data_IF_095329901884
#
_entry.id   IF_095329901884
#
_cell.length_a   1.000
_cell.length_b   1.000
_cell.length_c   1.000
_cell.angle_alpha   90.00
_cell.angle_beta   90.00
_cell.angle_gamma   90.00
#
_symmetry.space_group_name_H-M   'P 1'
#
loop_
_entity.id
_entity.type
_entity.pdbx_description
1 polymer ?
#
# COMPACT_ATOMS: atom_id res chain seq x y z
N UNK A 1 6.09 8.19 -10.22
CA UNK A 1 4.99 8.67 -9.53
C UNK A 1 4.74 10.21 -9.24
N UNK A 2 3.83 10.79 -10.11
CA UNK A 2 3.90 12.39 -10.00
C UNK A 2 2.87 12.40 -8.71
N UNK A 3 3.32 13.76 -8.34
CA UNK A 3 1.96 14.68 -7.65
C UNK A 3 1.05 14.94 -7.72
N UNK A 4 0.97 15.04 -9.52
CA UNK A 4 -1.00 15.08 -9.81
C UNK A 4 -1.42 13.78 -9.08
N UNK A 5 -1.10 12.24 -9.44
CA UNK A 5 -1.73 11.60 -9.40
C UNK A 5 -1.75 11.30 -7.87
N UNK A 6 -0.83 11.66 -7.32
CA UNK A 6 -0.65 11.45 -5.62
C UNK A 6 -2.18 12.56 -5.30
N UNK A 7 -2.23 13.56 -5.81
CA UNK A 7 -3.15 14.26 -5.87
C UNK A 7 -4.64 13.72 -6.00
N UNK A 8 -4.77 13.27 -7.39
CA UNK A 8 -6.15 12.99 -7.41
C UNK A 8 -6.33 11.44 -6.74
N UNK A 9 -5.65 10.35 -6.19
CA UNK A 9 -5.84 9.80 -5.03
C UNK A 9 -6.15 10.03 -3.75
N UNK A 10 -5.83 11.47 -3.05
CA UNK A 10 -5.96 12.87 -2.30
C UNK A 10 -7.55 12.60 -2.45
N UNK A 11 -8.02 12.59 -4.06
CA UNK A 11 -9.76 13.38 -4.18
C UNK A 11 -10.15 12.38 -3.98
N UNK A 12 -9.81 10.78 -4.64
CA UNK A 12 -10.88 10.17 -4.18
C UNK A 12 -10.82 9.65 -3.25
N UNK A 13 -9.78 9.28 -2.01
CA UNK A 13 -9.83 9.03 -1.09
C UNK A 13 -10.70 10.13 -0.08
N UNK A 14 -11.14 11.49 0.00
CA UNK A 14 -11.62 12.55 0.48
C UNK A 14 -13.21 12.72 -0.62
N UNK A 15 -13.49 12.08 -1.26
CA UNK A 15 -14.27 12.04 -2.33
C UNK A 15 -15.05 13.65 -2.30
N UNK A 16 -13.96 14.62 -3.12
CA UNK A 16 -13.88 15.41 -3.37
C UNK A 16 -13.19 15.78 -4.90
N UNK A 17 -13.99 17.33 -5.64
CA UNK A 17 -13.93 17.04 -7.07
C UNK A 17 -12.90 18.09 -7.78
N UNK A 18 -12.22 18.57 -6.60
CA UNK A 18 -11.65 19.72 -6.98
C UNK A 18 -10.28 20.32 -5.39
N UNK A 19 -9.49 20.99 -6.10
CA UNK A 19 -8.23 21.48 -5.23
C UNK A 19 -9.03 22.28 -3.93
N UNK A 20 -9.88 23.06 -4.46
CA UNK A 20 -10.80 23.69 -3.26
C UNK A 20 -11.24 22.65 -2.08
N UNK A 21 -11.96 21.94 -2.47
CA UNK A 21 -12.55 21.19 -1.36
C UNK A 21 -11.20 20.01 -0.81
N UNK A 22 -10.55 19.40 -1.77
CA UNK A 22 -8.93 18.84 -0.85
C UNK A 22 -8.52 19.81 0.19
N UNK A 23 -7.93 21.23 -0.45
CA UNK A 23 -7.25 22.12 0.78
C UNK A 23 -8.02 22.20 2.00
N UNK A 24 -9.74 22.57 1.39
CA UNK A 24 -10.51 22.68 2.98
C UNK A 24 -10.05 21.39 3.37
N UNK A 25 -10.68 19.79 2.97
CA UNK A 25 -10.74 18.62 3.76
C UNK A 25 -8.87 18.29 4.55
N UNK A 26 -7.98 18.63 4.06
CA UNK A 26 -6.31 18.50 4.49
C UNK A 26 -6.24 19.63 5.51
N UNK A 27 -6.93 20.36 5.20
CA UNK A 27 -6.46 21.94 6.47
C UNK A 27 -5.08 22.97 5.85
N UNK A 28 -5.25 22.79 4.38
CA UNK A 28 -4.18 23.82 3.77
C UNK A 28 -4.60 24.93 3.05
N UNK A 29 -3.79 25.90 2.26
CA UNK A 29 -3.99 26.82 1.38
C UNK A 29 -4.25 26.07 0.01
N UNK A 30 -5.19 26.09 -0.35
CA UNK A 30 -5.23 25.94 -2.36
C UNK A 30 -3.94 26.16 -2.94
N UNK A 31 -3.83 27.24 -2.51
CA UNK A 31 -2.04 27.71 -3.66
C UNK A 31 -1.28 26.58 -3.03
N UNK A 32 -0.97 26.10 -1.70
CA UNK A 32 -0.18 25.10 -1.28
C UNK A 32 0.03 23.68 -2.38
N UNK A 33 -0.84 23.34 -2.77
CA UNK A 33 -1.52 21.99 -3.40
C UNK A 33 -1.10 22.18 -4.83
N UNK A 34 -1.30 23.76 -5.52
CA UNK A 34 -0.84 24.24 -6.74
C UNK A 34 0.63 24.48 -6.84
N UNK A 35 1.26 24.72 -6.00
CA UNK A 35 2.65 24.79 -5.95
C UNK A 35 3.10 22.81 -5.74
N UNK A 36 2.85 22.32 -4.60
CA UNK A 36 2.79 20.79 -5.12
C UNK A 36 2.95 20.29 -6.18
N UNK A 37 1.77 20.27 -6.98
CA UNK A 37 1.77 20.12 -8.16
C UNK A 37 2.39 20.08 -9.21
N UNK A 38 2.52 21.79 -9.35
CA UNK A 38 3.41 22.33 -10.38
C UNK A 38 5.06 22.00 -10.01
N UNK A 39 5.88 21.68 -8.74
CA UNK A 39 6.98 21.19 -8.40
C UNK A 39 6.92 19.82 -8.03
N UNK A 40 6.50 19.23 -8.79
CA UNK A 40 6.00 17.68 -8.10
C UNK A 40 6.46 17.20 -6.57
N UNK A 41 6.31 18.44 -5.90
CA UNK A 41 6.44 18.09 -4.66
C UNK A 41 5.88 17.04 -3.66
N UNK A 42 6.57 15.63 -4.14
CA UNK A 42 5.82 14.63 -3.39
C UNK A 42 6.28 14.08 -1.85
N UNK A 43 7.60 14.45 -1.48
CA UNK A 43 7.80 14.40 -0.14
C UNK A 43 6.83 15.32 0.69
N UNK A 44 6.44 16.73 0.05
CA UNK A 44 5.44 17.60 0.90
C UNK A 44 4.65 17.09 1.44
N UNK A 45 3.33 16.08 0.07
CA UNK A 45 2.52 15.33 0.28
C UNK A 45 2.25 14.21 1.04
N UNK A 46 3.62 13.60 1.16
CA UNK A 46 3.76 12.45 1.63
C UNK A 46 3.87 13.25 3.65
N UNK A 47 4.76 14.09 3.68
CA UNK A 47 4.66 14.44 4.98
C UNK A 47 2.76 14.93 5.42
N UNK A 48 2.13 15.70 4.72
CA UNK A 48 0.88 16.05 4.85
C UNK A 48 0.16 14.71 5.34
N UNK A 49 0.20 13.61 4.08
CA UNK A 49 -0.37 12.20 4.42
C UNK A 49 -0.39 11.69 6.08
N UNK A 50 1.04 11.66 6.27
CA UNK A 50 2.01 11.01 7.62
C UNK A 50 0.68 11.86 8.59
N UNK A 51 0.79 13.20 8.64
CA UNK A 51 0.02 14.33 9.90
C UNK A 51 -0.97 13.60 9.70
N UNK A 52 -1.98 13.90 8.80
CA UNK A 52 -3.17 12.72 8.50
C UNK A 52 -3.44 11.62 9.00
N UNK A 53 -2.54 10.48 9.60
CA UNK A 53 -2.67 9.52 9.64
C UNK A 53 -3.17 8.56 8.16
N UNK A 54 -3.03 8.95 7.34
CA UNK A 54 -3.33 8.37 5.97
C UNK A 54 -2.29 7.92 4.79
N UNK A 55 -0.95 8.06 5.76
CA UNK A 55 -0.08 7.54 4.36
C UNK A 55 -0.24 6.36 3.72
N UNK A 56 -0.17 5.14 4.95
CA UNK A 56 -0.37 3.80 3.93
C UNK A 56 -1.58 3.41 2.61
N UNK A 57 -2.46 4.55 3.05
CA UNK A 57 -3.94 4.18 2.19
C UNK A 57 -3.62 5.09 0.88
N UNK A 58 -3.12 5.96 0.98
CA UNK A 58 -2.14 6.80 -0.40
C UNK A 58 -1.51 6.25 -0.84
N UNK A 59 -0.45 5.23 -0.07
CA UNK A 59 1.01 5.19 -0.81
C UNK A 59 1.47 3.95 -0.07
N UNK A 60 0.55 2.97 0.65
CA UNK A 60 0.64 1.57 0.67
C UNK A 60 0.55 0.88 -0.41
N UNK A 61 1.34 0.04 -0.35
CA UNK A 61 0.94 -1.02 -1.46
C UNK A 61 -0.51 -1.41 -1.36
N UNK A 62 -1.38 -1.01 -2.63
CA UNK A 62 -2.65 -1.70 -2.35
C UNK A 62 -2.39 -3.00 -2.48
N UNK A 63 -3.07 -3.99 -1.23
CA UNK A 63 -2.78 -5.36 -1.26
C UNK A 63 -5.00 -5.39 -1.98
N UNK A 64 -5.04 -4.70 -3.23
CA UNK A 64 -5.71 -5.12 -4.34
C UNK A 64 -5.79 -6.39 -4.09
N UNK A 65 -6.59 -6.90 -3.73
CA UNK A 65 -7.96 -8.21 -4.09
C UNK A 65 -7.82 -8.37 -5.68
N UNK A 66 -6.91 -8.12 -6.26
CA UNK A 66 -7.02 -8.34 -8.15
C UNK A 66 -5.89 -9.61 -8.60
N UNK A 67 -6.56 -10.21 -9.43
CA UNK A 67 -5.33 -11.37 -10.08
C UNK A 67 -4.08 -11.43 -10.72
N UNK A 68 -3.35 -11.50 -9.55
CA UNK A 68 -1.79 -11.98 -9.38
C UNK A 68 -1.75 -12.09 -11.17
N UNK A 69 -0.92 -11.19 -11.72
CA UNK A 69 -0.47 -11.67 -13.38
C UNK A 69 0.53 -10.34 -13.87
N UNK A 70 0.91 -9.82 -12.40
CA UNK A 70 2.10 -8.43 -13.67
C UNK A 70 3.27 -8.29 -12.44
N UNK A 71 3.28 -8.70 -11.16
CA UNK A 71 4.33 -8.80 -10.24
C UNK A 71 5.72 -9.20 -10.41
N UNK A 72 5.86 -9.75 -11.34
CA UNK A 72 7.01 -10.87 -11.88
C UNK A 72 8.20 -9.61 -12.62
N UNK A 73 8.44 -8.23 -12.20
CA UNK A 73 9.59 -7.91 -12.77
C UNK A 73 10.48 -7.19 -12.08
N UNK A 74 10.38 -6.92 -10.92
CA UNK A 74 11.20 -6.04 -10.35
C UNK A 74 11.70 -6.35 -8.79
N UNK A 75 12.27 -7.62 -8.60
CA UNK A 75 13.05 -7.75 -7.44
C UNK A 75 14.34 -8.93 -7.67
N UNK A 76 14.92 -7.98 -7.83
CA UNK A 76 16.95 -8.50 -7.66
C UNK A 76 17.36 -9.06 -6.43
N UNK A 77 16.97 -10.68 -7.11
CA UNK A 77 17.93 -11.57 -6.55
C UNK A 77 18.27 -11.30 -4.68
N UNK A 78 17.37 -11.77 -4.06
CA UNK A 78 16.95 -12.52 -2.85
C UNK A 78 15.81 -14.44 -2.92
N UNK A 79 16.70 -15.43 -2.60
CA UNK A 79 16.36 -16.19 -2.83
C UNK A 79 14.72 -16.82 -3.07
N UNK A 80 14.80 -17.24 -4.18
CA UNK A 80 13.22 -17.26 -5.33
C UNK A 80 12.57 -18.18 -4.48
N UNK A 81 11.60 -17.68 -4.03
CA UNK A 81 10.40 -18.40 -3.76
C UNK A 81 9.61 -18.51 -4.81
N UNK A 82 9.66 -19.39 -5.63
CA UNK A 82 8.35 -19.97 -6.87
C UNK A 82 7.22 -19.00 -6.85
N UNK A 83 6.97 -18.63 -8.23
CA UNK A 83 5.82 -17.59 -7.76
C UNK A 83 4.51 -18.27 -7.49
N UNK A 84 4.28 -19.89 -7.60
CA UNK A 84 3.30 -20.45 -7.52
C UNK A 84 3.21 -20.64 -6.07
N UNK A 85 4.67 -21.11 -4.70
CA UNK A 85 4.59 -20.96 -3.21
C UNK A 85 4.18 -19.73 -3.02
N UNK A 86 4.99 -18.49 -3.63
CA UNK A 86 4.69 -17.07 -2.90
C UNK A 86 2.66 -17.04 -3.03
N UNK A 87 2.07 -17.26 -4.46
CA UNK A 87 1.02 -17.48 -4.54
C UNK A 87 -0.34 -18.59 -3.23
N UNK A 88 0.29 -19.39 -2.61
CA UNK A 88 -0.13 -20.52 -1.67
C UNK A 88 0.39 -19.69 -0.30
N UNK A 89 1.14 -18.86 0.22
CA UNK A 89 1.67 -18.09 0.66
C UNK A 89 1.14 -17.55 1.54
N UNK A 90 0.81 -15.96 0.46
CA UNK A 90 -0.22 -15.16 0.90
C UNK A 90 -1.52 -15.58 0.93
N UNK A 91 -2.14 -16.29 -0.14
CA UNK A 91 -3.47 -16.81 0.03
C UNK A 91 -3.87 -17.53 1.52
N UNK A 92 -2.76 -18.23 2.00
CA UNK A 92 -2.61 -18.93 3.07
C UNK A 92 -2.78 -17.76 4.51
N UNK A 93 -2.21 -16.41 4.30
CA UNK A 93 -1.71 -15.22 5.50
C UNK A 93 -3.25 -14.47 4.97
N UNK A 94 -3.76 -14.39 3.87
CA UNK A 94 -4.80 -13.40 4.05
C UNK A 94 -6.24 -14.07 4.50
N UNK A 95 -6.36 -15.52 4.21
CA UNK A 95 -7.31 -16.19 5.03
C UNK A 95 -7.24 -15.99 6.68
N UNK A 96 -6.12 -16.02 6.90
CA UNK A 96 -5.67 -16.22 8.77
C UNK A 96 -6.22 -14.65 9.00
N UNK A 97 -5.78 -14.25 8.05
CA UNK A 97 -6.07 -12.81 8.66
C UNK A 97 -7.68 -12.10 8.56
N UNK A 98 -8.58 -12.70 7.70
CA UNK A 98 -9.97 -12.32 7.73
C UNK A 98 -10.46 -13.35 8.60
N UNK A 99 -10.36 -14.51 9.27
CA UNK A 99 -10.54 -15.16 10.28
C UNK A 99 -9.79 -14.65 11.43
N UNK A 100 -8.83 -14.16 11.55
CA UNK A 100 -8.35 -13.33 12.81
C UNK A 100 -7.43 -14.37 13.49
N UNK A 101 -6.83 -15.13 12.89
CA UNK A 101 -5.78 -16.72 13.01
C UNK A 101 -4.80 -16.57 12.73
N UNK A 102 -4.48 -15.07 12.81
CA UNK A 102 -2.31 -15.02 12.62
C UNK A 102 -1.82 -15.68 13.52
N UNK A 103 -2.56 -15.82 14.75
CA UNK A 103 -1.56 -16.56 15.68
C UNK A 103 -1.50 -18.11 15.31
N UNK A 104 -2.51 -18.72 15.06
CA UNK A 104 -2.08 -20.18 14.75
C UNK A 104 -1.40 -20.27 13.59
N UNK A 105 -1.89 -19.59 12.55
CA UNK A 105 -1.16 -19.73 11.01
C UNK A 105 0.57 -19.71 11.61
N UNK A 106 1.08 -18.53 12.80
CA UNK A 106 2.46 -18.52 12.75
C UNK A 106 2.96 -19.68 13.66
N UNK A 107 1.95 -20.45 14.56
CA UNK A 107 2.49 -21.51 15.11
C UNK A 107 2.57 -22.81 13.73
N UNK A 108 1.69 -22.68 13.14
CA UNK A 108 1.17 -23.83 11.95
C UNK A 108 2.77 -24.11 10.95
N UNK A 109 3.05 -22.36 10.73
CA UNK A 109 4.39 -22.31 9.94
C UNK A 109 5.55 -22.69 10.44
N UNK A 110 5.51 -22.72 11.97
CA UNK A 110 6.35 -22.75 12.74
C UNK A 110 6.72 -24.20 12.46
N UNK A 111 5.89 -25.20 12.96
CA UNK A 111 5.97 -26.62 12.82
C UNK A 111 5.80 -27.17 11.42
N UNK A 112 5.47 -26.58 11.00
CA UNK A 112 5.75 -26.95 9.44
C UNK A 112 7.44 -27.04 8.65
N UNK A 113 7.71 -25.35 9.11
CA UNK A 113 9.31 -25.65 8.93
C UNK A 113 10.48 -26.92 9.02
N UNK A 114 10.02 -27.45 10.95
CA UNK A 114 10.90 -28.40 11.46
C UNK A 114 10.22 -29.56 10.78
N UNK A 115 9.52 -29.56 9.53
CA UNK A 115 9.68 -30.90 8.37
C UNK A 115 10.46 -30.45 7.50
N UNK A 116 11.13 -29.60 7.13
CA UNK A 116 12.28 -29.08 6.31
C UNK A 116 13.52 -28.99 6.51
N UNK A 117 13.90 -29.13 8.53
CA UNK A 117 15.31 -28.89 8.15
C UNK A 117 15.84 -30.27 8.73
N UNK A 118 15.64 -31.27 7.62
CA UNK A 118 16.59 -32.33 7.79
C UNK A 118 17.23 -32.64 6.95
#
# INVERSE_FOLDING_TARGET
>A
MEAEIILEKLMSYFNVINYSELAEKIGIQQQNISKWKSRNSISAIKKKCRELGIYNEIFGEQFLTTPLTNFSKSLEKKSYIDEDSLFFLEGLFLRAKTQNRLKELKEDIQRLSLNYLN
#
